data_IF_754510082057
#
_entry.id   IF_754510082057
#
_cell.length_a   1.000
_cell.length_b   1.000
_cell.length_c   1.000
_cell.angle_alpha   90.00
_cell.angle_beta   90.00
_cell.angle_gamma   90.00
#
_symmetry.space_group_name_H-M   'P 1'
#
loop_
_entity.id
_entity.type
_entity.pdbx_description
1 polymer ?
#
# COMPACT_ATOMS: atom_id res chain seq x y z
N UNK A 1 1.81 -0.37 -18.07
CA UNK A 1 2.79 -0.74 -17.32
C UNK A 1 1.94 -0.20 -16.04
N UNK A 2 2.04 0.79 -15.86
CA UNK A 2 1.32 1.33 -15.12
C UNK A 2 0.54 0.37 -14.15
N UNK A 3 -0.53 0.24 -14.90
CA UNK A 3 -2.34 -0.94 -14.87
C UNK A 3 -1.30 -1.99 -14.46
N UNK A 4 -0.44 -2.39 -14.84
CA UNK A 4 0.51 -3.83 -14.11
C UNK A 4 0.60 -3.90 -12.87
N UNK A 5 1.36 -2.72 -12.77
CA UNK A 5 1.62 -2.52 -11.00
C UNK A 5 0.36 -2.49 -10.19
N UNK A 6 -0.48 -1.83 -10.27
CA UNK A 6 -1.71 -1.52 -9.26
C UNK A 6 -2.19 -2.67 -9.36
N UNK A 7 -2.42 -3.89 -10.25
CA UNK A 7 -3.30 -4.68 -10.04
C UNK A 7 -2.22 -5.64 -9.28
N UNK A 8 -1.03 -5.73 -9.78
CA UNK A 8 -0.06 -6.13 -8.51
C UNK A 8 -0.09 -6.00 -6.82
N UNK A 9 -0.44 -5.19 -6.39
CA UNK A 9 -0.21 -4.57 -5.49
C UNK A 9 -2.01 -5.35 -4.61
N UNK A 10 -3.18 -4.70 -5.73
CA UNK A 10 -4.44 -5.17 -5.65
C UNK A 10 -4.18 -6.79 -5.39
N UNK A 11 -3.45 -7.82 -6.12
CA UNK A 11 -3.24 -8.82 -5.43
C UNK A 11 -2.31 -9.66 -4.89
N UNK A 12 -1.41 -8.52 -4.45
CA UNK A 12 -0.67 -8.93 -3.07
C UNK A 12 -1.91 -8.51 -1.95
N UNK A 13 -2.63 -7.78 -1.80
CA UNK A 13 -3.98 -7.22 -0.72
C UNK A 13 -4.83 -8.69 -0.65
N UNK A 14 -5.24 -9.23 -1.80
CA UNK A 14 -6.15 -9.85 -2.21
C UNK A 14 -5.73 -11.61 -1.38
N UNK A 15 -4.30 -12.05 -2.02
CA UNK A 15 -3.87 -13.14 -1.18
C UNK A 15 -3.47 -13.29 -0.15
N UNK A 16 -3.14 -12.22 0.89
CA UNK A 16 -3.03 -12.15 2.10
C UNK A 16 -4.29 -12.34 2.82
N UNK A 17 -5.58 -11.71 1.97
CA UNK A 17 -6.91 -11.62 2.85
C UNK A 17 -8.21 -12.48 2.27
N UNK A 18 -7.88 -13.94 2.12
CA UNK A 18 -8.85 -14.81 1.64
C UNK A 18 -9.71 -15.87 2.77
N UNK A 19 -10.56 -15.83 2.63
CA UNK A 19 -11.51 -16.57 3.66
C UNK A 19 -11.03 -17.91 3.60
N UNK A 20 -10.03 -18.80 2.89
CA UNK A 20 -9.26 -20.13 2.86
C UNK A 20 -7.76 -19.77 3.77
N UNK A 21 -8.15 -19.76 4.57
CA UNK A 21 -6.66 -19.84 5.90
C UNK A 21 -5.70 -20.50 4.84
N UNK A 22 -5.26 -21.41 4.42
CA UNK A 22 -4.70 -22.61 3.68
C UNK A 22 -4.00 -21.47 2.72
N UNK A 23 -5.29 -21.12 1.88
CA UNK A 23 -4.38 -19.86 0.49
C UNK A 23 -3.98 -18.76 0.52
N UNK A 24 -3.71 -18.27 1.59
CA UNK A 24 -3.05 -17.07 2.62
C UNK A 24 -1.72 -16.76 2.54
N UNK A 25 -1.08 -15.69 1.63
CA UNK A 25 0.44 -15.55 1.25
C UNK A 25 0.61 -14.56 1.97
N UNK A 26 1.77 -14.14 2.33
CA UNK A 26 2.64 -13.23 2.75
C UNK A 26 3.00 -12.19 1.98
N UNK A 27 2.25 -10.75 2.26
CA UNK A 27 2.69 -9.33 1.34
C UNK A 27 4.57 -9.81 1.32
N UNK A 28 4.76 -9.93 -0.02
CA UNK A 28 6.31 -9.32 -0.48
C UNK A 28 6.39 -7.72 -0.73
N UNK A 29 6.99 -7.38 1.10
CA UNK A 29 6.56 -5.99 1.02
C UNK A 29 7.83 -5.22 0.43
N UNK A 30 9.28 -5.58 0.08
CA UNK A 30 9.68 -5.26 -1.50
C UNK A 30 9.16 -5.31 -2.51
N UNK A 31 8.49 -6.46 -3.01
CA UNK A 31 7.96 -6.09 -4.38
C UNK A 31 6.84 -5.20 -4.36
N UNK A 32 6.24 -5.21 -3.29
CA UNK A 32 4.49 -4.24 -3.04
C UNK A 32 5.46 -2.57 -3.47
N UNK A 33 6.50 -2.25 -2.24
CA UNK A 33 7.20 -0.95 -2.35
C UNK A 33 7.56 -0.82 -3.85
N UNK A 34 8.18 -2.01 -4.66
CA UNK A 34 8.63 -1.63 -5.97
C UNK A 34 7.87 -1.45 -6.85
N UNK A 35 6.64 -1.69 -7.23
CA UNK A 35 5.12 -1.56 -7.57
C UNK A 35 4.91 -0.22 -6.87
N UNK A 36 4.70 -0.06 -5.76
CA UNK A 36 4.35 1.40 -5.13
C UNK A 36 5.47 2.70 -5.88
N UNK A 37 6.25 2.04 -6.06
CA UNK A 37 7.52 3.43 -6.05
C UNK A 37 7.43 3.89 -7.92
N UNK A 38 7.37 2.27 -8.61
CA UNK A 38 6.86 2.64 -10.45
C UNK A 38 5.44 3.91 -10.29
N UNK A 39 4.53 3.46 -9.61
CA UNK A 39 3.45 4.04 -9.65
C UNK A 39 3.84 5.71 -9.22
N UNK A 40 4.37 5.81 -7.97
CA UNK A 40 4.79 7.19 -7.50
C UNK A 40 5.62 7.75 -8.51
N UNK A 41 6.49 7.05 -9.14
CA UNK A 41 7.47 7.95 -9.96
C UNK A 41 6.71 8.11 -11.25
N UNK A 42 5.66 7.79 -11.52
CA UNK A 42 5.36 8.10 -13.32
C UNK A 42 3.57 9.14 -12.21
N UNK A 43 3.79 9.64 -11.51
CA UNK A 43 2.71 11.00 -11.23
C UNK A 43 3.58 11.81 -11.39
N UNK A 44 3.66 13.03 -12.05
CA UNK A 44 3.34 14.60 -11.99
C UNK A 44 3.54 15.27 -10.52
N UNK A 45 2.53 15.24 -9.85
CA UNK A 45 2.51 15.75 -8.51
C UNK A 45 3.89 15.11 -7.85
N UNK A 46 4.30 13.98 -7.81
CA UNK A 46 5.40 13.28 -7.02
C UNK A 46 6.74 13.71 -7.76
N UNK A 47 6.50 14.27 -9.14
CA UNK A 47 8.18 14.54 -9.87
C UNK A 47 7.96 15.99 -9.74
N UNK A 48 6.82 16.57 -9.51
CA UNK A 48 7.30 18.28 -8.72
C UNK A 48 7.37 18.20 -7.54
N UNK A 49 7.60 17.46 -6.98
CA UNK A 49 7.71 17.65 -5.00
C UNK A 49 9.39 16.86 -5.22
N UNK A 50 9.65 15.97 -6.05
CA UNK A 50 11.00 15.42 -6.11
C UNK A 50 11.95 16.28 -6.75
N UNK A 51 11.45 17.26 -7.71
CA UNK A 51 11.96 18.42 -8.15
C UNK A 51 12.65 19.59 -7.63
N UNK A 52 11.73 19.34 -6.83
CA UNK A 52 11.82 20.61 -5.74
C UNK A 52 12.84 20.10 -4.34
N UNK A 53 12.75 19.22 -4.24
CA UNK A 53 13.58 18.87 -3.23
C UNK A 53 15.34 18.61 -4.03
N UNK A 54 15.47 18.26 -5.22
CA UNK A 54 16.88 18.56 -5.90
C UNK A 54 16.77 20.11 -5.67
N UNK A 55 16.34 20.94 -6.31
CA UNK A 55 16.51 21.86 -6.46
C UNK A 55 16.76 23.01 -5.21
N UNK A 56 16.12 23.05 -4.48
CA UNK A 56 15.55 23.63 -2.80
C UNK A 56 16.54 23.00 -1.79
N UNK A 57 16.43 21.70 -1.98
CA UNK A 57 17.15 20.33 -0.79
C UNK A 57 15.92 20.33 0.24
N UNK A 58 16.53 18.87 0.91
CA UNK A 58 15.77 18.04 1.65
C UNK A 58 15.42 19.04 3.00
N UNK A 59 13.72 19.23 3.13
CA UNK A 59 13.57 19.74 3.96
C UNK A 59 12.64 19.26 4.86
N UNK A 60 11.74 19.67 6.01
CA UNK A 60 10.93 18.71 6.43
C UNK A 60 9.16 19.05 5.80
N UNK A 61 9.37 20.15 5.40
CA UNK A 61 8.42 20.58 4.80
C UNK A 61 8.43 19.42 3.32
N UNK A 62 9.00 19.69 2.46
CA UNK A 62 8.68 19.34 1.44
C UNK A 62 8.97 17.03 1.47
N UNK A 63 9.52 16.98 2.59
CA UNK A 63 9.05 15.37 3.32
C UNK A 63 7.64 15.03 3.70
N UNK A 64 7.27 15.90 4.25
CA UNK A 64 5.25 15.84 4.31
C UNK A 64 4.48 15.76 3.37
N UNK A 65 4.99 17.12 2.44
CA UNK A 65 4.40 17.13 1.17
C UNK A 65 4.50 15.81 0.55
N UNK A 66 5.66 15.01 0.29
CA UNK A 66 5.89 13.59 -0.24
C UNK A 66 5.03 12.58 0.31
N UNK A 67 5.09 12.39 1.81
CA UNK A 67 4.69 11.26 2.33
C UNK A 67 3.02 12.05 2.19
N UNK A 68 2.20 12.82 2.69
CA UNK A 68 1.28 13.29 2.00
C UNK A 68 0.30 12.87 0.81
N UNK A 69 1.45 12.73 -0.17
CA UNK A 69 0.75 12.84 -1.85
C UNK A 69 1.30 11.37 -2.37
N UNK A 70 2.25 10.55 -1.48
CA UNK A 70 2.06 9.18 -1.45
C UNK A 70 0.98 8.14 -0.74
N UNK A 71 1.05 8.76 0.50
CA UNK A 71 -0.63 8.47 0.94
C UNK A 71 -1.64 8.17 0.64
N UNK A 72 -1.69 10.02 -0.60
CA UNK A 72 -3.44 9.79 -1.47
C UNK A 72 -3.30 8.84 -2.82
N UNK A 73 -1.61 8.87 -3.43
CA UNK A 73 -1.36 7.28 -4.50
C UNK A 73 -1.85 6.37 -3.70
N UNK A 74 -1.44 5.90 -2.77
CA UNK A 74 -1.65 4.55 -1.67
C UNK A 74 -3.30 4.51 -1.98
N UNK A 75 -4.03 5.03 -1.14
CA UNK A 75 -5.54 4.73 -0.95
C UNK A 75 -6.05 5.20 -2.33
N UNK A 76 -5.68 5.71 -3.37
CA UNK A 76 -6.30 6.03 -4.41
C UNK A 76 -5.80 4.67 -5.41
N UNK A 77 -5.15 4.03 -5.29
CA UNK A 77 -4.64 2.43 -6.04
C UNK A 77 -5.47 1.40 -4.97
N UNK A 78 -5.82 1.54 -3.59
CA UNK A 78 -5.39 0.13 -2.69
C UNK A 78 -7.61 0.15 -2.20
N UNK A 79 -8.00 1.65 -2.09
CA UNK A 79 -9.39 1.75 -1.36
C UNK A 79 -10.07 0.78 -1.91
N UNK A 80 -10.48 0.67 -3.03
CA UNK A 80 -11.49 -0.50 -3.56
C UNK A 80 -11.30 -1.81 -3.06
N UNK A 81 -9.80 -2.44 -3.14
CA UNK A 81 -10.07 -3.55 -2.60
C UNK A 81 -10.08 -3.66 -1.31
N UNK A 82 -9.29 -3.18 -0.38
CA UNK A 82 -8.98 -2.84 1.01
C UNK A 82 -11.09 -3.24 1.40
N UNK A 83 -11.65 -1.78 1.21
CA UNK A 83 -13.20 -1.90 1.12
C UNK A 83 -13.79 -3.32 1.05
N UNK A 84 -13.26 -3.94 -0.21
CA UNK A 84 -14.18 -4.92 -0.82
C UNK A 84 -13.83 -6.46 0.32
N UNK A 85 -12.16 -6.17 0.44
CA UNK A 85 -11.60 -7.55 1.48
C UNK A 85 -12.68 -7.40 2.54
N UNK A 86 -12.48 -5.85 3.78
CA UNK A 86 -13.05 -5.80 4.47
C UNK A 86 -14.95 -6.09 4.93
N UNK A 87 -15.06 -5.62 4.02
CA UNK A 87 -16.85 -5.98 3.29
C UNK A 87 -17.03 -8.01 3.30
N UNK A 88 -16.35 -8.36 2.42
CA UNK A 88 -15.92 -10.04 2.37
C UNK A 88 -16.41 -10.48 3.67
N UNK A 89 -15.76 -10.42 5.02
CA UNK A 89 -15.50 -10.35 6.68
C UNK A 89 -16.70 -9.81 7.36
N UNK A 90 -17.07 -8.70 6.99
CA UNK A 90 -18.05 -7.92 7.94
C UNK A 90 -19.24 -8.65 7.38
N UNK A 91 -19.60 -8.77 6.40
CA UNK A 91 -21.32 -9.80 5.48
C UNK A 91 -21.13 -10.59 5.59
N UNK A 92 -20.30 -11.48 6.47
CA UNK A 92 -20.19 -13.22 6.12
C UNK A 92 -21.93 -13.41 6.65
N UNK A 93 -21.99 -14.42 5.85
CA UNK A 93 -23.53 -14.98 6.46
C UNK A 93 -23.38 -16.42 5.43
N UNK A 94 -24.04 -17.51 6.28
CA UNK A 94 -23.88 -18.57 6.47
C UNK A 94 -24.68 -19.69 7.49
N UNK A 95 -25.10 -20.91 7.14
CA UNK A 95 -25.42 -21.77 8.28
C UNK A 95 -24.11 -22.05 9.73
N UNK A 96 -23.22 -22.04 9.09
CA UNK A 96 -22.58 -22.27 10.16
C UNK A 96 -21.92 -20.49 11.03
N UNK A 97 -22.61 -20.98 12.13
CA UNK A 97 -22.54 -19.36 12.99
C UNK A 97 -21.10 -19.29 13.38
N UNK A 98 -21.01 -20.47 13.87
CA UNK A 98 -19.34 -19.95 14.60
C UNK A 98 -17.89 -19.94 13.59
N UNK A 99 -18.31 -20.03 12.43
CA UNK A 99 -17.56 -19.67 11.12
C UNK A 99 -17.86 -18.35 10.85
N UNK A 100 -18.93 -18.27 10.74
CA UNK A 100 -19.57 -16.73 10.63
C UNK A 100 -19.03 -15.74 11.80
N UNK A 101 -19.15 -16.04 12.98
CA UNK A 101 -18.28 -14.92 14.24
C UNK A 101 -16.50 -14.95 13.66
N UNK A 102 -15.94 -16.27 13.48
CA UNK A 102 -14.64 -16.41 13.03
C UNK A 102 -14.54 -15.10 12.15
N UNK A 103 -14.89 -15.00 11.10
CA UNK A 103 -14.17 -14.36 10.14
C UNK A 103 -14.79 -13.14 10.33
N UNK A 104 -16.05 -12.83 11.12
CA UNK A 104 -16.34 -11.08 11.43
C UNK A 104 -15.02 -10.58 12.42
N UNK A 105 -14.63 -11.73 13.74
CA UNK A 105 -14.26 -10.97 14.45
C UNK A 105 -12.23 -10.80 13.65
N UNK A 106 -12.23 -11.43 12.52
CA UNK A 106 -10.84 -11.33 12.28
C UNK A 106 -11.11 -9.77 11.17
N UNK A 107 -11.62 -9.21 11.41
CA UNK A 107 -12.06 -7.67 10.51
C UNK A 107 -11.15 -6.34 11.29
N UNK A 108 -10.74 -6.56 12.68
CA UNK A 108 -10.14 -5.45 13.31
C UNK A 108 -9.02 -5.83 13.25
N UNK A 109 -7.98 -7.66 12.99
CA UNK A 109 -6.87 -7.55 12.45
C UNK A 109 -6.89 -7.35 11.14
N UNK A 110 -7.07 -7.45 10.30
CA UNK A 110 -7.15 -7.02 8.88
C UNK A 110 -7.25 -5.13 8.98
N UNK A 111 -7.85 -4.61 9.40
CA UNK A 111 -7.79 -3.11 9.72
C UNK A 111 -6.45 -2.88 10.03
N UNK A 112 -5.81 -3.25 11.07
CA UNK A 112 -4.91 -3.10 11.78
C UNK A 112 -3.29 -3.16 10.69
N UNK A 113 -3.71 -4.73 9.94
CA UNK A 113 -2.55 -5.13 9.65
C UNK A 113 -3.11 -4.13 8.04
N UNK A 114 -3.69 -3.69 7.45
CA UNK A 114 -3.72 -3.13 6.30
C UNK A 114 -3.32 -1.07 6.45
N UNK A 115 -3.96 -0.70 7.64
CA UNK A 115 -3.41 0.50 8.65
C UNK A 115 -1.94 0.00 8.55
N UNK A 116 -1.14 -0.61 8.59
CA UNK A 116 0.48 -1.04 9.06
C UNK A 116 1.23 -1.23 7.70
N UNK A 117 0.59 -1.78 7.01
CA UNK A 117 0.98 -1.83 5.65
C UNK A 117 0.89 -0.59 4.82
N UNK A 118 0.24 0.21 5.12
CA UNK A 118 0.17 1.58 4.13
C UNK A 118 1.34 2.51 5.01
N UNK A 119 1.36 2.33 5.82
CA UNK A 119 2.30 3.07 6.83
C UNK A 119 4.48 2.46 6.42
N UNK A 120 4.49 1.72 6.33
CA UNK A 120 5.22 0.69 5.97
C UNK A 120 5.53 1.11 4.44
N UNK A 121 4.96 0.66 3.53
CA UNK A 121 4.54 0.65 2.62
C UNK A 121 5.52 2.26 2.01
N UNK A 122 4.61 3.21 2.52
CA UNK A 122 4.88 4.90 2.27
C UNK A 122 6.48 5.31 2.72
N UNK A 123 7.06 4.64 3.65
CA UNK A 123 8.32 5.09 4.31
C UNK A 123 9.01 4.06 3.92
N UNK A 124 9.04 2.87 2.83
CA UNK A 124 9.92 2.01 2.48
C UNK A 124 9.93 3.42 1.07
N UNK A 125 8.89 3.30 0.27
CA UNK A 125 8.61 3.70 -0.54
C UNK A 125 9.40 5.26 -0.92
N UNK A 126 9.31 5.85 -0.28
CA UNK A 126 10.21 7.33 -0.09
C UNK A 126 11.93 7.23 -0.17
N UNK A 127 12.20 5.95 0.59
CA UNK A 127 13.71 5.56 0.28
C UNK A 127 14.43 5.10 -0.76
N UNK A 128 13.16 3.84 -1.52
CA UNK A 128 13.53 3.76 -2.46
C UNK A 128 12.92 4.59 -3.99
N UNK A 129 12.51 5.76 -3.86
CA UNK A 129 12.05 6.86 -4.57
C UNK A 129 13.41 7.67 -4.39
N UNK A 130 13.76 8.36 -3.69
CA UNK A 130 15.07 8.92 -3.94
C UNK A 130 16.29 8.50 -3.74
N UNK A 131 16.94 6.59 -4.06
CA UNK A 131 17.26 6.13 -4.75
C UNK A 131 17.29 6.19 -6.03
N UNK A 132 16.50 5.99 -6.36
CA UNK A 132 15.71 6.21 -8.15
C UNK A 132 16.05 7.46 -8.68
N UNK A 133 15.69 8.34 -8.19
CA UNK A 133 15.89 10.05 -8.64
C UNK A 133 17.29 10.39 -8.21
N UNK A 134 18.06 9.83 -7.28
CA UNK A 134 19.28 10.04 -7.53
C UNK A 134 19.40 11.41 -6.24
N UNK A 135 18.71 11.13 -5.37
CA UNK A 135 18.87 12.30 -4.28
C UNK A 135 19.74 11.36 -3.37
N UNK A 136 19.58 9.98 -3.27
CA UNK A 136 20.49 9.38 -1.99
C UNK A 136 21.33 8.45 -2.95
N UNK A 137 22.24 7.80 -2.19
CA UNK A 137 22.54 6.65 -2.43
C UNK A 137 22.39 5.35 -1.92
N UNK A 138 22.24 3.99 -2.45
CA UNK A 138 21.65 2.69 -2.60
C UNK A 138 22.90 2.09 -0.81
N UNK A 139 21.89 2.24 0.12
CA UNK A 139 22.65 2.12 1.22
C UNK A 139 22.38 -0.04 1.47
#
# INVERSE_FOLDING_TARGET
MIEAMEQQMVNYINNRWTKDINKRREVDINKFCECFRVLCSSRNSTLCIITSIKEEGYTHRNEYELKENLAWIYDWVTSDCINNVIKKYEESTGKDTKKVDEYKAEVPLIKEFLWNLKEEVIEISIGKLFVFHNISEEV
#
